data_IF_085402881824
#
_entry.id   IF_085402881824
#
_cell.length_a   1.000
_cell.length_b   1.000
_cell.length_c   1.000
_cell.angle_alpha   90.00
_cell.angle_beta   90.00
_cell.angle_gamma   90.00
#
_symmetry.space_group_name_H-M   'P 1'
#
loop_
_entity.id
_entity.type
_entity.pdbx_description
1 polymer ?
#
# COMPACT_ATOMS: atom_id res chain seq x y z
N UNK A 1 16.75 4.65 -58.59
CA UNK A 1 17.23 2.83 -58.05
C UNK A 1 18.44 2.92 -57.24
N UNK A 2 18.89 2.67 -56.41
CA UNK A 2 17.67 2.60 -54.85
C UNK A 2 18.23 3.58 -54.23
N UNK A 3 17.67 4.17 -52.71
CA UNK A 3 18.11 5.22 -51.62
C UNK A 3 18.49 4.19 -50.90
N UNK A 4 20.05 4.26 -49.83
CA UNK A 4 20.66 4.11 -48.72
C UNK A 4 20.09 4.82 -47.55
N UNK A 5 19.30 4.09 -46.58
CA UNK A 5 19.46 4.53 -45.38
C UNK A 5 18.02 4.00 -44.47
N UNK A 6 18.22 2.62 -43.61
CA UNK A 6 17.76 2.32 -42.82
C UNK A 6 17.82 3.04 -41.37
N UNK A 7 16.53 3.17 -41.48
CA UNK A 7 15.81 3.71 -39.58
C UNK A 7 15.47 2.57 -38.95
N UNK A 8 16.21 2.05 -37.98
CA UNK A 8 15.66 1.35 -37.07
C UNK A 8 14.66 2.01 -36.03
N UNK A 9 13.33 1.52 -35.72
CA UNK A 9 12.49 1.62 -34.65
C UNK A 9 11.96 0.78 -34.67
N UNK A 10 11.91 -0.39 -33.75
CA UNK A 10 11.00 -0.59 -32.70
C UNK A 10 11.17 -1.53 -31.59
N UNK A 11 10.54 -0.37 -31.17
CA UNK A 11 10.31 -1.54 -29.20
C UNK A 11 10.17 -2.74 -29.29
N UNK A 12 10.87 -3.67 -28.27
CA UNK A 12 9.78 -4.10 -27.08
C UNK A 12 10.67 -5.16 -26.43
N UNK A 13 11.01 -4.75 -24.89
CA UNK A 13 11.06 -5.33 -23.51
C UNK A 13 10.27 -5.00 -23.25
N UNK A 14 8.97 -5.17 -23.11
CA UNK A 14 7.96 -5.53 -22.04
C UNK A 14 8.00 -6.83 -21.39
N UNK A 15 9.26 -6.62 -20.26
CA UNK A 15 8.97 -8.19 -19.52
C UNK A 15 7.52 -8.29 -18.11
N UNK A 16 6.67 -8.73 -19.36
CA UNK A 16 5.41 -9.02 -18.69
C UNK A 16 5.74 -10.39 -17.30
N UNK A 17 6.65 -10.85 -16.37
CA UNK A 17 6.57 -11.87 -15.47
C UNK A 17 5.15 -11.93 -14.69
N UNK A 18 3.98 -12.39 -15.58
CA UNK A 18 2.66 -12.37 -14.84
C UNK A 18 2.79 -13.29 -13.85
N UNK A 19 3.29 -12.29 -12.28
CA UNK A 19 2.87 -13.14 -11.28
C UNK A 19 1.53 -13.39 -11.25
N UNK A 20 1.45 -14.81 -10.96
CA UNK A 20 0.00 -15.32 -10.56
C UNK A 20 -0.46 -14.79 -9.38
N UNK A 21 -1.38 -13.80 -9.44
CA UNK A 21 -2.02 -12.86 -8.47
C UNK A 21 -3.38 -13.99 -7.52
N UNK A 22 -2.54 -14.54 -6.67
CA UNK A 22 -3.67 -14.69 -5.56
C UNK A 22 -4.73 -14.16 -5.47
N UNK A 23 -5.53 -13.57 -5.67
CA UNK A 23 -6.69 -12.71 -5.86
C UNK A 23 -6.78 -11.68 -4.42
N UNK A 24 -5.90 -12.34 -3.31
CA UNK A 24 -6.13 -11.78 -2.08
C UNK A 24 -5.30 -10.46 -1.38
N UNK A 25 -6.25 -9.28 -0.83
CA UNK A 25 -5.75 -8.23 -0.81
C UNK A 25 -4.36 -8.51 0.32
N UNK A 26 -3.42 -7.42 -0.40
CA UNK A 26 -2.21 -7.94 0.33
C UNK A 26 -2.40 -6.73 1.83
N UNK A 27 -1.88 -7.81 2.60
CA UNK A 27 -1.69 -6.76 3.80
C UNK A 27 -1.03 -5.64 4.66
N UNK A 28 -1.48 -4.60 5.17
CA UNK A 28 -0.87 -3.18 5.20
C UNK A 28 0.43 -4.12 5.65
N UNK A 29 0.91 -4.65 6.60
CA UNK A 29 2.02 -4.85 6.95
C UNK A 29 3.32 -5.29 6.22
N UNK A 30 2.21 -5.32 4.70
CA UNK A 30 3.23 -5.88 3.83
C UNK A 30 3.79 -5.10 2.75
N UNK A 31 2.53 -3.33 3.08
CA UNK A 31 2.80 -2.43 1.73
C UNK A 31 4.30 -2.05 2.05
N UNK A 32 4.87 -1.36 0.87
CA UNK A 32 6.23 -0.60 0.47
C UNK A 32 5.60 0.51 0.37
N UNK A 33 6.93 1.36 -0.27
CA UNK A 33 6.24 2.91 -0.14
C UNK A 33 5.36 3.25 -1.77
N UNK A 34 5.71 1.96 -3.27
CA UNK A 34 4.71 2.66 -4.01
C UNK A 34 3.27 2.19 -3.35
N UNK A 35 2.95 1.26 -2.70
CA UNK A 35 1.55 0.73 -2.11
C UNK A 35 0.92 1.91 -1.20
N UNK A 36 1.86 2.59 -0.56
CA UNK A 36 1.40 3.19 0.71
C UNK A 36 0.92 4.87 -0.46
N UNK A 37 1.86 5.46 -1.65
CA UNK A 37 1.58 6.17 -2.56
C UNK A 37 0.35 5.86 -2.64
N UNK A 38 -0.32 5.18 -3.83
CA UNK A 38 -1.34 4.21 -3.81
C UNK A 38 -2.49 4.70 -2.96
N UNK A 39 -2.08 3.81 -1.51
CA UNK A 39 -3.42 4.26 -0.29
C UNK A 39 -3.69 6.08 -0.68
N UNK A 40 -2.68 6.91 -0.29
CA UNK A 40 -2.71 8.03 -0.19
C UNK A 40 -3.41 8.79 -1.33
N UNK A 41 -3.40 8.26 -2.22
CA UNK A 41 -3.69 8.55 -4.03
C UNK A 41 -5.47 8.28 -3.58
N UNK A 42 -5.98 7.31 -3.09
CA UNK A 42 -7.39 6.74 -3.02
C UNK A 42 -8.01 7.33 -2.15
N UNK A 43 -7.17 7.42 -1.00
CA UNK A 43 -7.71 7.87 0.64
C UNK A 43 -7.60 9.50 0.58
N UNK A 44 -6.61 10.07 0.54
CA UNK A 44 -6.12 11.22 0.82
C UNK A 44 -6.14 12.77 -0.61
N UNK A 45 -7.05 12.11 -1.80
CA UNK A 45 -6.85 12.88 -3.14
C UNK A 45 -6.47 14.07 -3.09
N UNK A 46 -7.46 14.63 -2.20
CA UNK A 46 -7.48 16.46 -2.28
C UNK A 46 -5.91 16.94 -1.46
N UNK A 47 -5.54 16.00 -1.16
CA UNK A 47 -4.03 16.01 -0.45
C UNK A 47 -2.59 15.70 -0.64
N UNK A 48 -2.99 14.45 -2.23
CA UNK A 48 -1.97 14.07 -2.70
C UNK A 48 -1.08 14.22 -3.23
N UNK A 49 -1.28 15.20 -4.10
CA UNK A 49 -0.12 16.44 -4.88
C UNK A 49 0.59 17.06 -3.90
N UNK A 50 0.42 17.10 -2.82
CA UNK A 50 1.06 17.62 -1.56
C UNK A 50 2.02 17.38 -0.92
N UNK A 51 1.80 16.03 -0.37
CA UNK A 51 2.67 15.27 0.37
C UNK A 51 2.73 13.91 -0.27
N UNK A 52 2.55 13.93 -1.21
CA UNK A 52 3.14 12.55 -1.91
C UNK A 52 4.86 12.31 -1.65
N UNK A 53 5.40 13.30 -2.26
CA UNK A 53 7.18 13.43 -2.30
C UNK A 53 7.30 13.45 -0.50
N UNK A 54 6.73 13.92 0.52
CA UNK A 54 7.17 13.97 1.90
C UNK A 54 6.95 12.18 2.47
N UNK A 55 5.97 11.39 2.11
CA UNK A 55 5.75 10.25 2.31
C UNK A 55 6.93 9.64 1.69
N UNK A 56 7.14 9.80 0.29
CA UNK A 56 8.03 8.91 -0.64
C UNK A 56 9.67 9.33 -0.29
N UNK A 57 10.33 10.21 0.20
CA UNK A 57 11.53 11.13 0.78
C UNK A 57 12.02 10.28 2.24
N UNK A 58 10.84 9.94 3.06
CA UNK A 58 10.85 9.44 4.33
C UNK A 58 10.32 8.11 4.06
N UNK A 59 10.59 7.55 3.18
CA UNK A 59 10.46 6.12 2.61
C UNK A 59 9.45 5.45 3.99
N UNK A 60 8.26 5.89 3.43
CA UNK A 60 6.37 5.34 4.57
C UNK A 60 6.42 4.16 3.75
N UNK A 61 6.79 3.05 4.56
CA UNK A 61 6.09 1.45 4.06
C UNK A 61 4.98 1.49 4.94
N UNK A 62 3.95 0.48 4.77
CA UNK A 62 2.96 0.54 5.38
C UNK A 62 3.30 0.06 6.78
N UNK A 63 4.50 -0.74 7.59
CA UNK A 63 4.66 -0.89 9.00
C UNK A 63 5.11 0.56 9.60
N UNK A 64 5.22 1.67 8.87
CA UNK A 64 5.76 2.80 9.29
C UNK A 64 4.33 3.75 9.37
N UNK A 65 3.63 3.34 8.85
CA UNK A 65 1.88 4.22 8.37
C UNK A 65 1.42 3.84 9.62
N UNK A 66 0.99 2.45 9.66
CA UNK A 66 0.66 2.02 10.89
C UNK A 66 1.16 2.38 12.07
N UNK A 67 2.24 3.18 12.18
CA UNK A 67 2.82 3.64 13.32
C UNK A 67 2.62 5.20 13.81
N UNK A 68 2.43 6.29 12.63
CA UNK A 68 2.80 7.03 12.62
C UNK A 68 1.66 7.77 13.44
N UNK A 69 1.85 9.53 14.07
CA UNK A 69 0.90 9.80 14.78
C UNK A 69 1.32 11.22 14.37
N UNK A 70 -0.11 12.00 14.85
CA UNK A 70 -0.08 13.00 14.78
C UNK A 70 1.50 13.97 14.70
N UNK A 71 1.72 14.15 15.90
CA UNK A 71 3.47 14.54 15.90
C UNK A 71 4.44 14.33 14.62
N UNK A 72 3.66 12.91 14.24
CA UNK A 72 5.01 12.43 13.21
C UNK A 72 4.57 13.01 11.85
N UNK A 73 3.26 13.22 11.55
CA UNK A 73 2.82 13.63 10.05
C UNK A 73 3.63 15.09 10.62
N UNK A 74 3.21 16.28 11.37
CA UNK A 74 3.73 17.38 11.63
C UNK A 74 5.20 17.34 11.14
N UNK A 75 6.61 16.34 11.76
CA UNK A 75 7.64 16.27 11.27
C UNK A 75 8.02 15.97 10.07
N UNK A 76 6.93 15.08 9.36
CA UNK A 76 7.03 14.58 8.14
C UNK A 76 6.71 15.85 6.88
N UNK A 77 6.52 16.71 7.83
CA UNK A 77 6.12 18.17 6.79
C UNK A 77 4.49 18.99 6.49
N UNK A 78 3.70 17.91 6.98
CA UNK A 78 2.50 17.98 7.34
C UNK A 78 2.17 18.98 8.16
N UNK A 79 2.68 20.83 8.16
CA UNK A 79 2.09 21.75 9.25
C UNK A 79 0.63 22.16 8.96
N UNK A 80 0.39 22.13 7.87
CA UNK A 80 -1.17 22.83 8.09
C UNK A 80 -2.00 21.67 8.70
N UNK A 81 -2.83 21.89 9.81
CA UNK A 81 -3.89 21.17 10.67
C UNK A 81 -4.88 20.61 9.94
N UNK A 82 -5.36 21.34 9.28
CA UNK A 82 -6.86 20.85 8.41
C UNK A 82 -6.44 19.81 7.70
N UNK A 83 -4.87 19.89 7.08
CA UNK A 83 -4.55 18.72 6.56
C UNK A 83 -3.90 17.55 6.49
N UNK A 84 -3.54 17.69 8.42
CA UNK A 84 -2.61 16.88 8.80
C UNK A 84 -3.78 16.00 9.67
N UNK A 85 -5.01 16.82 10.29
CA UNK A 85 -6.06 15.85 10.43
C UNK A 85 -7.01 15.06 9.44
N UNK A 86 -7.36 15.66 8.56
CA UNK A 86 -7.87 14.79 7.44
C UNK A 86 -7.10 13.58 6.99
N UNK A 87 -5.72 13.82 7.06
CA UNK A 87 -4.85 12.48 6.67
C UNK A 87 -4.44 11.57 7.53
N UNK A 88 -4.30 12.32 9.07
CA UNK A 88 -5.15 11.07 10.39
C UNK A 88 -5.96 10.10 10.09
N UNK A 89 -7.04 10.88 10.49
CA UNK A 89 -8.25 10.02 10.26
C UNK A 89 -8.78 9.36 9.55
N UNK A 90 -7.95 9.37 7.77
CA UNK A 90 -7.98 8.25 6.96
C UNK A 90 -6.73 6.96 7.40
N UNK A 91 -5.81 7.39 7.53
CA UNK A 91 -4.80 6.63 8.76
C UNK A 91 -5.43 5.91 10.24
N UNK A 92 -6.30 6.42 11.01
CA UNK A 92 -6.80 5.96 11.76
C UNK A 92 -8.07 4.53 11.51
N UNK A 93 -8.67 4.66 10.11
CA UNK A 93 -9.71 4.08 9.72
C UNK A 93 -9.24 2.90 9.00
N UNK A 94 -7.62 3.41 8.46
CA UNK A 94 -7.09 2.04 8.11
C UNK A 94 -6.41 1.45 8.90
N UNK A 95 -6.24 1.45 9.64
CA UNK A 95 -5.75 0.73 10.99
C UNK A 95 -7.07 0.02 11.66
N UNK A 96 -8.51 0.62 11.61
CA UNK A 96 -9.59 -0.18 12.19
C UNK A 96 -9.60 -1.61 10.91
N UNK A 97 -9.38 -1.27 10.04
CA UNK A 97 -9.58 -1.79 9.07
C UNK A 97 -8.74 -3.19 9.02
N UNK A 98 -7.59 -2.44 9.32
CA UNK A 98 -6.30 -4.16 9.16
C UNK A 98 -6.64 -4.82 10.05
N UNK A 99 -7.05 -4.12 11.69
CA UNK A 99 -6.99 -4.85 12.97
C UNK A 99 -8.55 -5.77 12.52
N UNK A 100 -9.82 -5.64 12.29
CA UNK A 100 -10.69 -6.30 11.61
C UNK A 100 -10.31 -7.75 10.43
N UNK A 101 -9.42 -7.16 9.59
CA UNK A 101 -9.03 -8.23 9.11
C UNK A 101 -7.82 -9.24 9.37
N UNK A 102 -7.25 -8.65 10.02
CA UNK A 102 -6.30 -9.55 10.73
C UNK A 102 -7.09 -10.34 11.92
N UNK A 103 -7.89 -9.51 12.42
CA UNK A 103 -9.16 -11.12 13.67
C UNK A 103 -9.89 -11.67 13.11
N UNK A 104 -10.33 -11.85 11.95
CA UNK A 104 -11.47 -12.56 10.61
C UNK A 104 -10.23 -13.60 10.49
N UNK A 105 -8.93 -12.90 9.85
CA UNK A 105 -7.61 -14.17 9.15
C UNK A 105 -7.07 -15.03 10.53
N UNK A 106 -7.22 -14.71 11.66
CA UNK A 106 -6.80 -15.03 12.57
C UNK A 106 -8.05 -16.50 13.06
N UNK A 107 -9.22 -15.58 13.25
CA UNK A 107 -10.21 -16.69 13.21
C UNK A 107 -10.67 -17.71 12.74
N UNK A 108 -10.61 -17.46 11.46
CA UNK A 108 -10.37 -18.59 10.17
C UNK A 108 -9.10 -19.55 10.18
N UNK A 109 -7.72 -19.24 11.08
CA UNK A 109 -6.49 -20.13 11.01
C UNK A 109 -7.40 -20.63 12.22
N UNK A 110 -7.44 -20.54 13.25
CA UNK A 110 -7.90 -21.72 14.31
C UNK A 110 -9.24 -22.07 14.33
N UNK A 111 -9.74 -22.20 13.49
CA UNK A 111 -11.14 -22.59 12.89
C UNK A 111 -10.45 -23.95 12.04
N UNK A 112 -9.80 -23.41 11.16
CA UNK A 112 -8.89 -24.68 10.49
C UNK A 112 -8.17 -25.84 11.04
N UNK A 113 -7.69 -25.49 11.99
CA UNK A 113 -6.55 -25.75 12.73
C UNK A 113 -7.16 -26.64 14.04
N UNK A 114 -8.43 -26.11 14.48
CA UNK A 114 -9.50 -27.47 15.62
C UNK A 114 -10.43 -28.41 14.50
N UNK A 115 -10.58 -28.28 13.16
CA UNK A 115 -11.22 -29.08 12.37
C UNK A 115 -10.35 -30.31 11.72
N UNK A 116 -9.16 -29.85 11.45
CA UNK A 116 -7.93 -30.96 11.75
C UNK A 116 -7.58 -31.43 12.86
N UNK A 117 -7.53 -31.22 13.70
CA UNK A 117 -7.59 -32.07 15.23
C UNK A 117 -8.71 -33.08 15.32
N UNK A 118 -9.87 -32.32 15.30
CA UNK A 118 -11.06 -33.59 15.46
C UNK A 118 -10.90 -34.57 14.67
N UNK A 119 -10.49 -34.34 13.40
CA UNK A 119 -10.49 -35.14 12.31
C UNK A 119 -9.24 -36.22 12.39
N UNK A 120 -8.89 -36.12 13.34
CA UNK A 120 -7.52 -37.18 13.34
C UNK A 120 -7.83 -38.37 14.85
N UNK A 121 -9.55 -37.98 15.14
CA UNK A 121 -9.39 -39.03 16.31
C UNK A 121 -10.93 -39.62 16.25
#
# INVERSE_FOLDING_TARGET
>A
MVEARAEEISNASNNTKVKATNNKPKSVYSWNVVDVQKWLRRHCSDYYQLYVENFTQHDITGRSLLRINDNSLLRLGITNDIHREAIWRQILKLRLKTDIVEIRDIQRRNLNTMYYDNSIV
#
